data_IF_532706865058
#
_entry.id   IF_532706865058
#
_cell.length_a   1.000
_cell.length_b   1.000
_cell.length_c   1.000
_cell.angle_alpha   90.00
_cell.angle_beta   90.00
_cell.angle_gamma   90.00
#
_symmetry.space_group_name_H-M   'P 1'
#
loop_
_entity.id
_entity.type
_entity.pdbx_description
1 polymer ?
#
# COMPACT_ATOMS: atom_id res chain seq x y z
N UNK A 1 8.26 -9.29 27.67
CA UNK A 1 9.58 -9.80 27.66
C UNK A 1 10.46 -9.51 28.62
N UNK A 2 11.28 -10.55 28.73
CA UNK A 2 12.65 -10.54 29.69
C UNK A 2 13.40 -9.17 29.46
N UNK A 3 13.61 -9.02 31.23
CA UNK A 3 14.79 -7.89 30.71
C UNK A 3 16.14 -8.17 29.71
N UNK A 4 16.53 -9.47 29.65
CA UNK A 4 17.63 -9.73 28.48
C UNK A 4 16.99 -9.44 27.76
N UNK A 5 16.36 -10.49 26.88
CA UNK A 5 16.20 -10.05 25.66
C UNK A 5 15.64 -8.78 25.08
N UNK A 6 15.28 -7.71 25.80
CA UNK A 6 15.33 -6.08 26.36
C UNK A 6 15.83 -5.64 26.01
N UNK A 7 17.27 -5.73 26.97
CA UNK A 7 18.41 -5.28 26.66
C UNK A 7 19.46 -5.67 25.44
N UNK A 8 19.56 -7.30 24.80
CA UNK A 8 19.53 -7.50 23.85
C UNK A 8 19.18 -7.03 22.91
N UNK A 9 17.94 -6.46 22.17
CA UNK A 9 17.56 -5.67 20.97
C UNK A 9 18.29 -4.67 21.09
N UNK A 10 17.91 -3.60 22.41
CA UNK A 10 18.19 -2.78 22.67
C UNK A 10 19.80 -1.89 22.11
N UNK A 11 20.75 -2.77 22.70
CA UNK A 11 21.83 -2.96 22.26
C UNK A 11 22.58 -2.44 21.14
N UNK A 12 21.63 -3.82 20.23
CA UNK A 12 21.83 -4.40 18.43
C UNK A 12 21.58 -3.17 17.88
N UNK A 13 20.17 -2.85 18.30
CA UNK A 13 19.80 -1.26 17.62
C UNK A 13 20.38 -0.36 17.27
N UNK A 14 20.59 0.04 18.79
CA UNK A 14 21.70 1.29 18.73
C UNK A 14 22.86 1.18 18.47
N UNK A 15 24.00 0.13 18.40
CA UNK A 15 25.07 -0.15 18.28
C UNK A 15 24.88 -0.42 16.64
N UNK A 16 23.59 -0.40 16.04
CA UNK A 16 23.95 -0.51 14.60
C UNK A 16 23.98 0.84 13.96
N UNK A 17 22.51 1.26 14.64
CA UNK A 17 22.62 3.22 14.24
C UNK A 17 24.41 3.68 14.45
N UNK A 18 24.72 3.63 15.51
CA UNK A 18 26.12 4.19 16.21
C UNK A 18 27.42 3.62 14.76
N UNK A 19 26.65 2.52 14.55
CA UNK A 19 27.71 2.14 13.21
C UNK A 19 27.87 2.46 12.29
N UNK A 20 26.68 2.57 12.01
CA UNK A 20 25.94 3.05 10.49
C UNK A 20 26.62 5.37 10.74
N UNK A 21 26.49 5.67 11.78
CA UNK A 21 26.93 7.16 11.85
C UNK A 21 28.17 7.22 11.76
N UNK A 22 29.41 6.14 12.48
CA UNK A 22 30.42 6.23 12.43
C UNK A 22 30.82 5.83 10.79
N UNK A 23 30.46 5.10 9.98
CA UNK A 23 30.44 4.60 9.00
C UNK A 23 30.79 5.86 7.81
N UNK A 24 29.38 6.28 7.85
CA UNK A 24 29.29 7.40 6.61
C UNK A 24 30.11 8.73 7.20
N UNK A 25 30.73 8.99 8.39
CA UNK A 25 31.81 9.83 8.83
C UNK A 25 33.02 9.38 8.43
N UNK A 26 33.43 8.50 8.68
CA UNK A 26 34.77 7.39 8.09
C UNK A 26 35.03 7.14 6.74
N UNK A 27 33.87 7.25 6.03
CA UNK A 27 33.64 7.03 4.41
C UNK A 27 33.64 8.57 3.74
N UNK A 28 33.72 9.35 4.58
CA UNK A 28 33.48 11.35 4.41
C UNK A 28 34.69 11.68 4.59
N UNK A 29 35.79 11.00 5.27
CA UNK A 29 37.20 11.72 5.53
C UNK A 29 38.15 11.46 4.54
N UNK A 30 37.80 10.64 3.60
CA UNK A 30 38.50 10.17 2.14
C UNK A 30 38.20 10.89 1.28
N UNK A 31 37.22 11.74 1.50
CA UNK A 31 36.51 12.18 -0.35
C UNK A 31 37.21 13.33 -0.47
N UNK A 32 37.44 13.68 -2.32
CA UNK A 32 38.08 15.22 -2.44
C UNK A 32 36.84 15.80 -2.54
N UNK A 33 37.37 17.04 -2.38
CA UNK A 33 36.57 18.46 -2.01
C UNK A 33 35.11 18.72 -2.93
N UNK A 34 35.20 18.14 -3.96
CA UNK A 34 34.52 18.05 -4.95
C UNK A 34 34.75 17.06 -6.27
N UNK A 35 33.74 17.49 -7.11
CA UNK A 35 33.74 16.22 -8.53
C UNK A 35 35.22 16.59 -9.13
N UNK A 36 35.66 15.03 -9.36
CA UNK A 36 36.67 15.23 -10.40
C UNK A 36 36.57 13.88 -11.15
N UNK A 37 37.50 13.80 -12.34
CA UNK A 37 37.40 12.85 -13.94
C UNK A 37 38.37 11.70 -13.36
N UNK A 38 39.17 11.85 -11.79
CA UNK A 38 39.83 10.77 -11.34
C UNK A 38 39.17 9.62 -11.26
N UNK A 39 40.14 8.14 -11.75
CA UNK A 39 39.43 7.06 -11.99
C UNK A 39 40.26 6.31 -11.03
N UNK A 40 40.15 5.53 -10.12
CA UNK A 40 40.96 4.32 -8.99
C UNK A 40 41.71 3.52 -9.94
N UNK A 41 42.34 3.94 -10.64
CA UNK A 41 43.43 2.85 -11.32
C UNK A 41 42.86 1.43 -11.73
N UNK A 42 41.78 0.91 -11.48
CA UNK A 42 41.77 -0.61 -11.65
C UNK A 42 40.10 -0.32 -12.90
N UNK A 43 40.38 -1.19 -13.97
CA UNK A 43 39.12 -1.67 -14.77
C UNK A 43 39.04 -3.09 -14.09
N UNK A 44 38.37 -3.29 -14.54
CA UNK A 44 37.20 -4.36 -14.24
C UNK A 44 36.08 -4.24 -16.13
N UNK A 45 36.49 -5.47 -16.37
CA UNK A 45 35.69 -4.98 -17.60
C UNK A 45 35.62 -4.31 -18.61
N UNK A 46 36.63 -3.49 -18.89
CA UNK A 46 36.33 -1.86 -19.87
C UNK A 46 35.30 -0.93 -18.88
N UNK A 47 35.12 -0.89 -17.94
CA UNK A 47 34.68 -0.17 -16.76
C UNK A 47 35.53 0.48 -15.26
N UNK A 48 36.02 1.74 -15.04
CA UNK A 48 36.66 1.86 -14.38
C UNK A 48 35.71 2.92 -13.18
N UNK A 49 36.16 2.96 -11.90
CA UNK A 49 34.99 3.74 -10.98
C UNK A 49 35.34 5.10 -11.04
N UNK A 50 35.51 6.00 -10.51
CA UNK A 50 35.66 7.64 -10.03
C UNK A 50 35.46 7.62 -9.15
N UNK A 51 36.23 8.65 -8.39
CA UNK A 51 36.62 8.58 -7.02
C UNK A 51 35.49 9.93 -6.93
N UNK A 52 34.49 10.37 -6.22
CA UNK A 52 33.62 11.08 -6.16
C UNK A 52 33.47 11.38 -4.52
N UNK A 53 33.28 12.36 -4.34
CA UNK A 53 32.56 12.45 -3.09
C UNK A 53 31.08 12.73 -2.72
N UNK A 54 31.00 12.16 -1.70
CA UNK A 54 29.15 11.50 -2.12
C UNK A 54 28.20 13.08 -2.19
N UNK A 55 27.14 13.15 -2.86
CA UNK A 55 26.03 13.72 -3.22
C UNK A 55 25.56 14.41 -1.98
N UNK A 56 26.14 16.21 -1.87
CA UNK A 56 25.44 16.65 -0.29
C UNK A 56 24.10 16.14 0.44
N UNK A 57 23.35 16.10 -1.04
CA UNK A 57 21.65 15.95 -0.65
C UNK A 57 21.59 14.55 -0.25
N UNK A 58 22.12 13.65 -0.74
CA UNK A 58 21.90 12.48 -0.09
C UNK A 58 22.70 12.37 1.04
N UNK A 59 23.56 12.73 1.55
CA UNK A 59 24.51 12.59 2.63
C UNK A 59 23.47 13.24 4.03
N UNK A 60 23.03 14.35 3.14
CA UNK A 60 21.83 15.11 4.61
C UNK A 60 20.31 14.02 4.44
N UNK A 61 19.90 13.63 3.37
CA UNK A 61 18.99 12.59 3.40
C UNK A 61 19.32 11.26 4.63
N UNK A 62 20.43 10.88 4.22
CA UNK A 62 20.90 9.86 4.84
C UNK A 62 21.04 10.05 6.63
N UNK A 63 21.86 11.35 6.44
CA UNK A 63 21.36 11.99 7.72
C UNK A 63 19.88 11.56 8.70
N UNK A 64 19.55 12.64 8.07
CA UNK A 64 17.83 12.70 8.08
C UNK A 64 17.12 11.25 8.20
N UNK A 65 17.32 10.18 7.86
CA UNK A 65 16.90 9.06 7.82
C UNK A 65 17.57 8.04 9.44
N UNK A 66 18.47 8.61 9.75
CA UNK A 66 18.68 8.22 10.84
C UNK A 66 18.51 8.86 12.28
N UNK A 67 17.92 10.31 11.77
CA UNK A 67 17.47 11.23 12.68
C UNK A 67 16.50 10.80 13.19
N UNK A 68 15.51 10.80 12.31
CA UNK A 68 14.29 10.60 12.09
C UNK A 68 14.44 8.84 12.38
N UNK A 69 14.85 7.61 12.62
CA UNK A 69 14.99 6.41 12.87
C UNK A 69 14.90 6.56 14.49
N UNK A 70 15.75 7.55 15.18
CA UNK A 70 16.06 8.15 16.45
C UNK A 70 14.67 8.49 17.20
N UNK A 71 13.99 9.58 16.52
CA UNK A 71 13.40 10.13 17.05
C UNK A 71 12.09 9.04 17.32
N UNK A 72 12.13 8.41 16.38
CA UNK A 72 10.90 7.40 16.13
C UNK A 72 11.07 6.04 17.10
N UNK A 73 12.22 5.67 17.22
CA UNK A 73 12.49 4.95 18.73
C UNK A 73 12.73 4.95 19.70
N UNK A 74 12.33 6.90 20.18
CA UNK A 74 12.17 7.55 21.09
C UNK A 74 10.45 7.47 21.30
N UNK A 75 9.81 7.97 20.38
CA UNK A 75 8.41 8.31 20.43
C UNK A 75 7.71 7.11 20.50
N UNK A 76 8.34 5.69 19.73
CA UNK A 76 7.23 4.58 19.72
C UNK A 76 7.84 3.30 20.38
N UNK A 77 6.96 2.33 20.73
CA UNK A 77 7.61 0.97 21.47
C UNK A 77 8.73 0.53 20.10
N UNK A 78 10.12 -0.21 20.84
CA UNK A 78 10.70 -0.66 19.90
C UNK A 78 12.06 -0.51 20.11
N UNK A 79 12.63 -0.17 21.47
CA UNK A 79 13.99 -0.71 21.82
C UNK A 79 13.70 -1.33 23.43
N UNK A 80 13.38 -2.61 23.25
CA UNK A 80 13.04 -3.72 23.67
C UNK A 80 11.57 -3.42 24.10
N UNK A 81 11.86 -3.45 25.85
CA UNK A 81 10.52 -3.49 27.05
C UNK A 81 10.12 -1.64 26.44
N UNK A 82 10.94 -0.97 26.12
CA UNK A 82 10.63 0.88 26.01
C UNK A 82 9.73 1.18 25.53
N UNK A 83 8.58 1.79 25.89
CA UNK A 83 7.37 1.59 25.72
C UNK A 83 6.43 3.12 24.90
N UNK A 84 7.74 3.93 24.44
CA UNK A 84 7.86 5.24 23.51
C UNK A 84 7.06 6.45 24.49
N UNK A 85 7.22 7.26 24.22
CA UNK A 85 6.80 8.72 24.78
C UNK A 85 6.05 9.66 23.93
N UNK A 86 5.33 9.01 23.30
CA UNK A 86 4.38 9.44 22.04
C UNK A 86 2.92 10.46 22.89
N UNK A 87 3.28 11.08 23.13
CA UNK A 87 1.66 12.33 23.34
C UNK A 87 0.58 11.22 23.14
N UNK A 88 -0.34 12.14 24.35
CA UNK A 88 -1.78 11.46 24.32
C UNK A 88 -2.25 9.93 24.12
N UNK A 89 -0.84 9.10 24.38
CA UNK A 89 -1.28 7.46 24.75
C UNK A 89 -0.75 7.47 26.27
N UNK A 90 -1.92 6.95 26.85
CA UNK A 90 -1.67 6.77 28.72
C UNK A 90 -0.59 4.99 28.64
N UNK A 91 0.27 5.37 29.25
CA UNK A 91 1.74 4.30 29.15
C UNK A 91 1.94 3.47 27.83
N UNK A 92 2.04 4.73 27.15
CA UNK A 92 2.90 4.69 25.84
C UNK A 92 1.76 4.10 24.28
N UNK A 93 2.33 3.98 23.00
CA UNK A 93 1.61 3.44 22.22
C UNK A 93 1.68 2.26 22.27
N UNK A 94 0.59 1.90 21.63
CA UNK A 94 0.41 0.24 21.23
C UNK A 94 -0.70 0.25 19.80
N UNK A 95 -0.65 -1.12 19.03
CA UNK A 95 -1.53 -0.74 18.34
C UNK A 95 -2.85 -1.36 18.70
N UNK A 96 -2.57 -1.88 19.50
CA UNK A 96 -4.01 -2.71 20.65
C UNK A 96 -5.03 -1.26 21.23
N UNK A 97 -3.89 -0.05 21.63
CA UNK A 97 -4.50 0.85 22.69
C UNK A 97 -5.14 1.87 21.18
N UNK A 98 -4.53 1.88 19.89
CA UNK A 98 -4.59 3.09 18.73
C UNK A 98 -5.79 2.06 18.16
N UNK A 99 -6.33 0.70 17.96
CA UNK A 99 -7.65 0.21 17.44
C UNK A 99 -8.49 0.81 18.83
N UNK A 100 -8.52 0.41 19.82
CA UNK A 100 -9.58 0.46 20.81
C UNK A 100 -10.08 2.05 20.70
N UNK A 101 -8.95 2.96 20.78
CA UNK A 101 -9.34 4.17 20.62
C UNK A 101 -10.11 4.64 19.50
N UNK A 102 -9.73 4.27 18.32
CA UNK A 102 -10.40 4.11 16.83
C UNK A 102 -11.67 3.35 16.94
N UNK A 103 -11.92 2.46 17.68
CA UNK A 103 -13.57 1.49 17.84
C UNK A 103 -14.24 2.30 19.09
N UNK A 104 -13.73 2.70 19.74
CA UNK A 104 -14.49 4.32 20.96
C UNK A 104 -15.41 5.76 20.30
N UNK A 105 -14.04 5.95 19.30
CA UNK A 105 -14.64 6.92 18.25
C UNK A 105 -15.39 6.43 17.34
N UNK A 106 -15.39 5.58 16.80
CA UNK A 106 -16.53 4.98 15.79
C UNK A 106 -17.71 4.32 16.64
N UNK A 107 -17.84 4.06 18.21
CA UNK A 107 -18.97 3.75 19.21
C UNK A 107 -19.64 4.76 19.40
N UNK A 108 -18.64 6.20 20.23
CA UNK A 108 -19.37 7.04 20.12
C UNK A 108 -20.40 8.16 19.01
N UNK A 109 -19.72 8.48 17.48
CA UNK A 109 -20.36 8.75 16.44
C UNK A 109 -20.74 8.05 15.71
N UNK A 110 -21.33 6.54 16.13
CA UNK A 110 -22.10 5.51 15.03
C UNK A 110 -22.92 4.87 16.01
N UNK A 111 -22.73 4.65 17.11
CA UNK A 111 -23.69 4.12 18.51
C UNK A 111 -25.01 4.98 18.30
N UNK A 112 -24.78 6.05 18.56
CA UNK A 112 -26.49 6.65 18.16
C UNK A 112 -27.53 6.34 17.36
N UNK A 113 -26.97 5.88 16.07
CA UNK A 113 -27.42 5.62 15.13
C UNK A 113 -27.91 4.44 14.85
N UNK A 114 -27.39 3.49 15.06
CA UNK A 114 -27.15 1.88 15.49
C UNK A 114 -28.30 1.54 16.55
N UNK A 115 -28.13 2.63 18.13
CA UNK A 115 -29.44 2.32 18.64
C UNK A 115 -31.04 2.84 18.52
N UNK A 116 -30.40 3.54 17.31
CA UNK A 116 -31.70 4.26 16.89
C UNK A 116 -33.09 3.31 15.53
N UNK A 117 -31.80 2.38 15.45
CA UNK A 117 -32.72 1.63 14.28
C UNK A 117 -32.93 0.16 15.19
N UNK A 118 -31.84 -0.25 16.57
CA UNK A 118 -32.18 -1.02 17.26
C UNK A 118 -33.38 -1.19 17.82
N UNK A 119 -33.86 -0.06 18.52
CA UNK A 119 -35.16 0.66 18.83
C UNK A 119 -36.07 0.00 18.13
N UNK A 120 -36.55 0.14 17.00
CA UNK A 120 -37.68 0.39 15.95
C UNK A 120 -37.38 -1.39 15.53
N UNK A 121 -39.10 -1.95 15.12
CA UNK A 121 -39.37 -3.31 14.69
C UNK A 121 -38.55 -3.27 12.94
N UNK A 122 -38.32 -4.74 12.60
CA UNK A 122 -37.37 -4.26 11.43
C UNK A 122 -38.49 -3.82 10.02
N UNK A 123 -39.82 -4.33 10.55
CA UNK A 123 -40.61 -3.64 9.52
C UNK A 123 -40.89 -1.88 8.97
N UNK A 124 -40.77 -1.22 10.43
CA UNK A 124 -40.40 0.55 10.73
C UNK A 124 -38.97 0.94 9.74
N UNK A 125 -37.87 -0.02 10.11
CA UNK A 125 -36.53 -0.01 9.57
C UNK A 125 -36.15 0.09 8.06
N UNK A 126 -37.04 -1.16 7.68
CA UNK A 126 -37.37 -1.64 6.20
C UNK A 126 -37.96 -0.67 5.60
N UNK A 127 -38.77 0.76 5.99
CA UNK A 127 -38.93 1.57 5.27
C UNK A 127 -38.24 3.10 5.44
N UNK A 128 -37.46 2.92 6.27
CA UNK A 128 -36.29 4.13 6.63
C UNK A 128 -35.46 3.93 5.34
N UNK A 129 -34.99 5.00 3.93
CA UNK A 129 -34.41 4.93 3.23
C UNK A 129 -33.09 4.95 3.60
N UNK A 130 -32.73 5.55 4.92
CA UNK A 130 -31.20 5.64 4.92
C UNK A 130 -30.59 4.03 6.00
N UNK A 131 -32.28 4.08 6.45
CA UNK A 131 -31.63 2.39 6.96
C UNK A 131 -31.43 1.58 6.16
N UNK A 132 -32.27 1.47 5.08
CA UNK A 132 -31.90 0.63 3.73
C UNK A 132 -30.84 0.71 3.44
N UNK A 133 -30.10 2.03 3.08
CA UNK A 133 -29.08 2.54 2.33
C UNK A 133 -27.95 1.80 3.18
N UNK A 134 -27.86 1.78 4.09
CA UNK A 134 -26.98 1.41 5.33
C UNK A 134 -26.86 0.25 5.18
N UNK A 135 -27.95 -0.67 5.11
CA UNK A 135 -28.34 -1.84 5.32
C UNK A 135 -27.96 -2.62 3.34
N UNK A 136 -28.03 -1.64 2.47
CA UNK A 136 -26.88 -2.37 1.38
C UNK A 136 -25.89 -2.12 1.76
N UNK A 137 -25.01 -1.19 2.10
CA UNK A 137 -23.55 -1.27 2.49
C UNK A 137 -23.31 -2.65 2.89
N UNK A 138 -23.64 -2.40 4.01
CA UNK A 138 -23.61 -4.15 4.70
C UNK A 138 -23.40 -5.21 3.92
N UNK A 139 -24.93 -5.46 3.34
CA UNK A 139 -25.29 -6.62 2.61
C UNK A 139 -24.03 -6.53 1.22
N UNK A 140 -23.44 -5.80 0.81
CA UNK A 140 -22.44 -5.79 0.05
C UNK A 140 -20.93 -6.36 0.35
N UNK A 141 -20.21 -6.11 1.37
CA UNK A 141 -19.70 -6.32 2.55
C UNK A 141 -19.59 -7.97 2.79
N UNK A 142 -20.51 -8.26 3.57
CA UNK A 142 -20.96 -9.47 4.38
C UNK A 142 -21.46 -10.69 3.54
N UNK A 143 -22.94 -10.10 2.63
CA UNK A 143 -23.77 -11.16 2.16
C UNK A 143 -23.49 -11.42 0.19
N UNK A 144 -22.72 -10.53 -0.12
CA UNK A 144 -22.98 -10.49 -1.60
C UNK A 144 -22.23 -11.32 -2.30
N UNK A 145 -20.96 -11.98 -1.69
CA UNK A 145 -20.00 -13.39 -1.67
C UNK A 145 -21.03 -14.42 -2.12
N UNK A 146 -22.13 -14.76 -1.33
CA UNK A 146 -23.16 -16.04 -1.38
C UNK A 146 -24.13 -15.63 -2.39
N UNK A 147 -25.00 -14.10 -1.31
CA UNK A 147 -26.37 -13.67 -2.11
C UNK A 147 -26.44 -12.92 -3.74
N UNK A 148 -25.09 -12.59 -3.90
CA UNK A 148 -24.86 -11.98 -4.98
C UNK A 148 -25.01 -10.05 -4.61
N UNK A 149 -24.25 -9.22 -5.58
CA UNK A 149 -24.54 -8.00 -5.05
C UNK A 149 -25.76 -7.22 -5.84
N UNK A 150 -26.93 -7.72 -6.23
CA UNK A 150 -28.16 -7.94 -6.96
C UNK A 150 -29.05 -8.67 -6.85
N UNK A 151 -30.52 -8.96 -6.22
CA UNK A 151 -31.46 -10.13 -5.96
C UNK A 151 -31.57 -10.96 -7.06
N UNK A 152 -30.88 -10.49 -8.38
CA UNK A 152 -30.86 -11.64 -9.15
C UNK A 152 -29.67 -12.40 -9.22
N UNK A 153 -29.21 -13.57 -8.86
CA UNK A 153 -28.63 -14.67 -8.64
C UNK A 153 -27.93 -14.90 -10.60
N UNK A 154 -26.79 -15.41 -10.57
CA UNK A 154 -25.85 -15.29 -12.08
C UNK A 154 -27.32 -16.70 -12.81
N UNK A 155 -28.07 -16.87 -12.14
CA UNK A 155 -28.49 -18.05 -13.31
C UNK A 155 -29.91 -17.36 -13.60
N UNK A 156 -30.46 -16.43 -13.31
CA UNK A 156 -31.14 -15.21 -13.77
C UNK A 156 -31.19 -14.85 -14.84
N UNK A 157 -29.66 -14.84 -15.99
CA UNK A 157 -29.66 -14.40 -16.96
C UNK A 157 -29.72 -15.33 -17.94
N UNK A 158 -30.70 -15.80 -17.93
CA UNK A 158 -30.70 -16.73 -19.34
C UNK A 158 -31.94 -17.16 -20.22
N UNK A 159 -33.58 -17.01 -19.33
CA UNK A 159 -34.68 -17.27 -19.90
C UNK A 159 -36.10 -16.34 -19.76
N UNK A 160 -35.58 -15.26 -19.53
CA UNK A 160 -37.06 -14.51 -18.69
C UNK A 160 -36.76 -13.06 -19.09
N UNK A 161 -36.16 -13.08 -19.84
CA UNK A 161 -36.18 -11.60 -21.10
C UNK A 161 -37.67 -11.67 -22.08
N UNK A 162 -38.31 -12.70 -22.34
CA UNK A 162 -39.07 -13.39 -23.50
C UNK A 162 -40.63 -12.83 -23.27
N UNK A 163 -40.96 -12.65 -21.29
CA UNK A 163 -42.49 -12.85 -20.96
C UNK A 163 -42.52 -11.15 -20.10
N UNK A 164 -42.56 -10.36 -20.71
CA UNK A 164 -43.80 -9.30 -20.42
C UNK A 164 -43.23 -8.16 -21.31
N UNK A 165 -43.90 -7.29 -22.55
CA UNK A 165 -43.88 -6.20 -23.34
C UNK A 165 -44.41 -5.32 -22.44
N UNK A 166 -43.14 -4.40 -22.36
CA UNK A 166 -43.58 -2.80 -22.05
C UNK A 166 -42.02 -2.32 -22.24
N UNK A 167 -42.39 -1.37 -23.40
CA UNK A 167 -40.59 -0.85 -23.53
C UNK A 167 -39.58 -0.16 -22.49
N UNK A 168 -38.75 -0.03 -22.39
CA UNK A 168 -37.41 0.82 -22.23
C UNK A 168 -36.39 -0.13 -22.76
N UNK A 169 -36.14 0.74 -24.24
CA UNK A 169 -34.49 0.56 -25.19
C UNK A 169 -34.06 1.41 -24.41
N UNK A 170 -32.71 0.89 -23.20
CA UNK A 170 -31.68 1.47 -23.41
C UNK A 170 -30.92 0.72 -24.27
N UNK A 171 -30.17 1.81 -24.99
CA UNK A 171 -29.46 1.30 -26.31
C UNK A 171 -27.94 0.63 -25.70
N UNK A 172 -27.57 -0.78 -25.61
CA UNK A 172 -26.52 -1.08 -25.32
C UNK A 172 -25.56 -1.06 -26.32
N UNK A 173 -24.72 -0.65 -26.45
CA UNK A 173 -23.72 -0.87 -27.96
C UNK A 173 -23.06 -2.06 -27.91
N UNK A 174 -23.30 -2.92 -28.96
CA UNK A 174 -23.16 -3.91 -29.55
C UNK A 174 -21.64 -4.07 -29.74
N UNK A 175 -20.52 -4.81 -29.16
CA UNK A 175 -19.72 -5.38 -29.95
C UNK A 175 -19.98 -6.13 -30.97
N UNK A 176 -19.57 -5.90 -31.93
CA UNK A 176 -19.60 -6.59 -33.64
C UNK A 176 -19.16 -8.25 -33.32
N UNK A 177 -19.87 -8.81 -34.03
CA UNK A 177 -19.27 -10.45 -34.18
C UNK A 177 -17.81 -10.63 -34.65
N UNK A 178 -17.29 -11.91 -33.91
CA UNK A 178 -15.71 -12.03 -34.26
C UNK A 178 -15.80 -13.04 -35.92
N UNK A 179 -15.34 -12.23 -36.95
CA UNK A 179 -15.42 -13.22 -38.10
C UNK A 179 -13.73 -13.48 -38.14
N UNK A 180 -13.28 -14.74 -38.38
CA UNK A 180 -11.68 -15.36 -38.55
C UNK A 180 -11.43 -13.93 -39.86
N UNK A 181 -10.23 -13.49 -39.46
CA UNK A 181 -8.88 -13.44 -40.31
C UNK A 181 -7.75 -13.57 -39.66
N UNK A 182 -7.11 -14.80 -40.48
CA UNK A 182 -6.01 -15.35 -39.43
C UNK A 182 -4.31 -14.17 -40.05
N UNK A 183 -3.44 -13.86 -39.33
CA UNK A 183 -2.24 -12.80 -39.52
C UNK A 183 -1.20 -13.87 -40.62
N UNK A 184 -0.84 -13.60 -41.31
CA UNK A 184 0.07 -13.98 -42.29
C UNK A 184 1.26 -14.39 -41.13
N UNK A 185 1.81 -15.29 -40.80
CA UNK A 185 3.39 -15.94 -40.34
C UNK A 185 4.48 -15.29 -41.40
N UNK A 186 5.41 -14.31 -41.04
CA UNK A 186 6.58 -14.09 -41.51
C UNK A 186 7.48 -15.17 -40.65
N UNK A 187 8.05 -16.10 -41.63
CA UNK A 187 9.15 -16.92 -41.79
C UNK A 187 10.33 -16.31 -42.47
N UNK A 188 11.63 -16.93 -41.98
CA UNK A 188 12.89 -16.34 -41.89
C UNK A 188 13.43 -16.84 -43.73
N UNK A 189 13.86 -15.51 -43.87
CA UNK A 189 15.22 -15.70 -44.99
C UNK A 189 14.90 -15.48 -46.63
N UNK A 190 15.34 -14.73 -47.04
CA UNK A 190 15.53 -14.62 -48.59
C UNK A 190 16.06 -13.34 -48.44
N UNK A 191 17.34 -13.56 -49.50
CA UNK A 191 18.70 -12.44 -50.20
C UNK A 191 17.99 -12.10 -51.76
N UNK A 192 18.84 -10.27 -51.33
CA UNK A 192 19.15 -10.31 -52.96
C UNK A 192 19.36 -9.06 -52.94
N UNK A 193 19.88 -7.89 -52.93
CA UNK A 193 21.09 -7.83 -53.64
C UNK A 193 20.48 -6.88 -54.69
N UNK A 194 21.45 -5.25 -54.25
CA UNK A 194 21.78 -4.54 -55.31
C UNK A 194 20.69 -3.69 -56.12
N UNK A 195 20.82 -2.27 -56.05
CA UNK A 195 21.37 -1.23 -56.99
C UNK A 195 21.54 0.09 -56.88
N UNK A 196 22.15 1.25 -56.75
CA UNK A 196 23.33 2.28 -56.85
C UNK A 196 21.85 3.22 -57.53
N UNK A 197 22.02 4.35 -57.05
CA UNK A 197 22.27 5.55 -57.86
C UNK A 197 22.80 6.68 -57.22
#
# INVERSE_FOLDING_TARGET
MSNFWSGYIALLTLGSIVALFWLIFATRKGEPAGTTDKTMGHSFDGIEEYDNPLPRWWFLLFIGTLVFGILYLVLYPGLGNWKGVLPGYEDGWTQEKQWQREVAQADEKYGPIFAKYAAMPVEQVAQDEQAVKMGARLFANYCSICHAPTPRAPWASRTWSTMNGAGVVIRSRSRPPSSTAVPPRCRPGARLSAKKA
#
